data_IF_515972911417
#
_entry.id   IF_515972911417
#
_cell.length_a   1.000
_cell.length_b   1.000
_cell.length_c   1.000
_cell.angle_alpha   90.00
_cell.angle_beta   90.00
_cell.angle_gamma   90.00
#
_symmetry.space_group_name_H-M   'P 1'
#
loop_
_entity.id
_entity.type
_entity.pdbx_description
1 polymer ?
#
# COMPACT_ATOMS: atom_id res chain seq x y z
N UNK A 1 34.77 18.97 14.55
CA UNK A 1 34.42 17.78 14.94
C UNK A 1 32.79 18.62 14.04
N UNK A 2 32.84 18.41 12.55
CA UNK A 2 31.60 18.46 11.87
C UNK A 2 30.64 16.75 12.22
N UNK A 3 29.70 17.50 12.90
CA UNK A 3 28.33 16.93 12.83
C UNK A 3 27.85 16.32 11.50
N UNK A 4 28.43 15.10 10.87
CA UNK A 4 27.61 14.27 9.90
C UNK A 4 26.20 14.32 9.81
N UNK A 5 25.31 14.94 9.13
CA UNK A 5 24.09 15.81 9.07
C UNK A 5 23.77 13.70 8.43
N UNK A 6 22.94 13.03 9.32
CA UNK A 6 22.48 12.30 8.86
C UNK A 6 21.51 12.22 7.69
N UNK A 7 21.67 11.38 6.49
CA UNK A 7 20.95 11.47 5.36
C UNK A 7 19.66 11.57 6.07
N UNK A 8 18.79 12.49 5.67
CA UNK A 8 17.17 12.07 5.70
C UNK A 8 16.76 11.20 4.55
N UNK A 9 16.77 10.56 4.82
CA UNK A 9 16.08 9.40 3.94
C UNK A 9 14.46 9.63 3.27
N UNK A 10 14.36 10.53 2.41
CA UNK A 10 12.60 11.45 1.99
C UNK A 10 12.00 10.06 1.18
N UNK A 11 11.03 10.29 1.81
CA UNK A 11 10.11 9.31 1.11
C UNK A 11 9.60 10.27 -0.13
N UNK A 12 8.88 9.34 -1.19
CA UNK A 12 8.46 10.09 -2.32
C UNK A 12 7.12 9.25 -2.61
N UNK A 13 6.10 10.00 -3.13
CA UNK A 13 4.81 9.24 -3.37
C UNK A 13 4.97 8.45 -4.96
N UNK A 14 4.89 7.04 -4.78
CA UNK A 14 4.49 6.44 -6.11
C UNK A 14 4.14 6.91 -7.45
N UNK A 15 3.97 6.67 -8.64
CA UNK A 15 3.63 7.34 -9.37
C UNK A 15 1.95 7.25 -9.61
N UNK A 16 1.32 7.95 -9.93
CA UNK A 16 -0.23 7.78 -9.76
C UNK A 16 -0.82 7.08 -8.26
N UNK A 17 -0.11 7.69 -7.96
CA UNK A 17 -0.80 7.55 -6.18
C UNK A 17 -2.00 8.11 -6.15
N UNK A 18 -2.95 8.30 -5.54
CA UNK A 18 -4.91 8.32 -5.22
C UNK A 18 -5.32 7.32 -4.38
N UNK A 19 -6.05 8.50 -3.56
CA UNK A 19 -7.27 7.85 -2.86
C UNK A 19 -8.21 7.57 -3.20
N UNK A 20 -8.99 6.09 -3.28
CA UNK A 20 -10.04 6.09 -3.50
C UNK A 20 -10.90 6.59 -2.52
N UNK A 21 -10.87 5.71 -1.33
CA UNK A 21 -11.35 5.81 0.10
C UNK A 21 -10.55 6.20 0.69
N UNK A 22 -10.64 7.67 1.38
CA UNK A 22 -9.94 8.42 2.06
C UNK A 22 -9.52 7.37 3.28
N UNK A 23 -8.26 6.86 4.02
CA UNK A 23 -7.83 6.34 4.64
C UNK A 23 -8.29 4.90 5.25
N UNK A 24 -9.08 4.27 3.69
CA UNK A 24 -9.38 3.18 3.64
C UNK A 24 -8.70 2.16 2.35
N UNK A 25 -8.39 3.18 1.28
CA UNK A 25 -7.91 2.50 -0.02
C UNK A 25 -7.53 3.48 -1.15
N UNK A 26 -6.36 3.17 -1.19
CA UNK A 26 -5.52 4.20 -2.16
C UNK A 26 -5.49 3.01 -3.24
N UNK A 27 -4.90 3.62 -4.76
CA UNK A 27 -4.33 3.31 -5.87
C UNK A 27 -3.14 3.55 -6.55
N UNK A 28 -2.64 3.58 -7.25
CA UNK A 28 -1.08 4.06 -8.07
C UNK A 28 -0.62 2.91 -8.57
N UNK A 29 0.14 3.22 -9.49
CA UNK A 29 1.27 2.22 -10.53
C UNK A 29 2.28 1.30 -9.11
N UNK A 30 2.93 0.10 -9.48
CA UNK A 30 3.55 -0.69 -8.65
C UNK A 30 4.93 0.11 -8.56
N UNK A 31 5.21 0.24 -7.06
CA UNK A 31 6.21 1.21 -6.66
C UNK A 31 7.87 0.80 -7.29
N UNK A 32 8.92 1.41 -7.58
CA UNK A 32 9.84 1.05 -8.03
C UNK A 32 11.18 1.23 -7.35
N UNK A 33 11.00 1.87 -6.11
CA UNK A 33 11.98 2.39 -5.30
C UNK A 33 11.52 2.37 -3.49
N UNK A 34 12.49 2.02 -2.94
CA UNK A 34 12.44 1.80 -1.30
C UNK A 34 12.14 3.21 -0.85
N UNK A 35 12.22 4.00 -1.39
CA UNK A 35 11.24 6.05 -0.72
C UNK A 35 9.72 5.74 -1.08
N UNK A 36 9.59 5.20 -2.42
CA UNK A 36 8.18 5.22 -2.51
C UNK A 36 7.51 4.14 -1.64
N UNK A 37 8.31 2.64 -1.30
CA UNK A 37 7.42 1.69 0.00
C UNK A 37 7.33 2.70 1.27
N UNK A 38 8.22 3.23 1.34
CA UNK A 38 8.51 4.23 2.52
C UNK A 38 7.24 5.39 2.71
N UNK A 39 7.47 6.14 1.55
CA UNK A 39 5.96 6.84 1.85
C UNK A 39 4.66 6.01 1.87
N UNK A 40 4.60 4.83 1.64
CA UNK A 40 3.05 4.30 2.29
C UNK A 40 3.23 3.75 3.63
N UNK A 41 4.05 3.11 4.24
CA UNK A 41 4.13 2.77 5.32
C UNK A 41 4.04 3.98 6.43
N UNK A 42 4.42 5.18 6.09
CA UNK A 42 4.26 6.52 6.48
C UNK A 42 2.95 7.32 6.19
N UNK A 43 2.25 7.08 5.30
CA UNK A 43 0.71 7.45 5.09
C UNK A 43 -0.19 5.95 5.28
N UNK A 44 0.32 5.03 6.29
CA UNK A 44 -0.46 4.42 7.05
C UNK A 44 -0.71 3.08 6.47
N UNK A 45 0.03 2.96 5.20
CA UNK A 45 -0.69 1.71 4.34
C UNK A 45 -0.31 0.49 5.16
N UNK A 46 -1.03 -0.58 5.51
CA UNK A 46 -0.18 -1.86 5.72
C UNK A 46 -0.52 -3.24 5.17
N UNK A 47 -1.01 -2.92 3.74
CA UNK A 47 -1.08 -4.27 2.94
C UNK A 47 -1.12 -3.83 1.43
N UNK A 48 -0.09 -3.99 0.74
CA UNK A 48 0.14 -3.79 -0.06
C UNK A 48 -0.09 -5.33 -1.49
N UNK A 49 -0.86 -4.84 -2.38
CA UNK A 49 -2.18 -5.81 -3.44
C UNK A 49 -1.34 -5.30 -4.36
N UNK A 50 -0.06 -6.34 -5.45
CA UNK A 50 -0.19 -6.41 -6.63
C UNK A 50 -0.60 -7.32 -7.71
N UNK A 51 -1.25 -6.86 -9.17
CA UNK A 51 -2.29 -7.46 -9.81
C UNK A 51 -1.00 -8.13 -11.18
N UNK A 52 0.29 -7.69 -11.22
CA UNK A 52 0.83 -8.04 -12.11
C UNK A 52 1.80 -9.74 -11.58
N UNK A 53 2.26 -10.35 -12.05
CA UNK A 53 3.41 -11.56 -11.53
C UNK A 53 5.00 -11.20 -12.19
N UNK A 54 4.24 -10.12 -12.86
CA UNK A 54 5.67 -9.76 -13.41
C UNK A 54 6.56 -8.42 -12.42
N UNK A 55 5.76 -8.26 -11.37
CA UNK A 55 5.64 -6.25 -11.26
C UNK A 55 6.41 -6.97 -10.15
N UNK A 56 7.29 -6.78 -8.91
CA UNK A 56 7.38 -6.95 -7.92
C UNK A 56 7.96 -5.38 -7.07
N UNK A 57 7.49 -5.17 -6.27
CA UNK A 57 7.90 -4.03 -5.68
C UNK A 57 9.35 -3.88 -4.53
N UNK A 58 9.76 -3.16 -4.52
CA UNK A 58 11.28 -3.26 -3.44
C UNK A 58 10.94 -3.65 -2.11
N UNK A 59 10.90 -4.83 -1.78
CA UNK A 59 10.73 -5.81 -0.68
C UNK A 59 11.81 -5.78 0.35
N UNK A 60 13.20 -5.96 -0.24
CA UNK A 60 14.61 -6.76 0.47
C UNK A 60 14.81 -6.46 1.47
N UNK A 61 14.34 -4.92 2.56
CA UNK A 61 14.83 -4.42 3.45
C UNK A 61 13.55 -4.55 4.82
N UNK A 62 14.45 -5.25 5.31
CA UNK A 62 13.57 -6.02 6.55
C UNK A 62 12.77 -4.94 7.38
N UNK A 63 13.46 -3.62 7.50
CA UNK A 63 12.48 -2.45 8.10
C UNK A 63 11.56 -2.19 7.27
N UNK A 64 11.13 -2.39 5.91
CA UNK A 64 9.69 -2.15 5.52
C UNK A 64 8.77 -3.53 5.81
N UNK A 65 9.48 -4.48 5.71
CA UNK A 65 8.70 -6.21 5.42
C UNK A 65 8.01 -6.19 6.90
N UNK A 66 8.48 -5.75 7.76
CA UNK A 66 7.57 -5.70 9.18
C UNK A 66 6.49 -4.86 9.47
N UNK A 67 6.22 -3.77 8.43
CA UNK A 67 5.28 -3.01 8.36
C UNK A 67 4.31 -2.84 7.58
N UNK A 68 4.66 -3.53 6.38
CA UNK A 68 3.54 -3.37 5.26
C UNK A 68 3.72 -5.16 4.57
N UNK A 69 2.52 -5.81 4.51
CA UNK A 69 2.18 -6.94 3.98
C UNK A 69 1.85 -6.88 2.11
N UNK A 70 3.00 -7.87 2.23
CA UNK A 70 2.61 -7.96 0.36
C UNK A 70 1.84 -8.86 -0.28
N UNK A 71 0.97 -8.97 -0.91
CA UNK A 71 0.36 -10.05 -2.02
C UNK A 71 0.17 -9.90 -3.09
N UNK A 72 0.10 -11.01 -3.74
CA UNK A 72 -0.42 -10.71 -5.33
C UNK A 72 -1.52 -11.62 -5.74
N UNK A 73 -2.14 -11.09 -6.55
CA UNK A 73 -3.77 -11.54 -7.13
C UNK A 73 -3.06 -11.52 -8.32
N UNK A 74 -2.94 -12.44 -8.95
CA UNK A 74 -2.02 -12.32 -10.76
C UNK A 74 -3.43 -12.60 -11.15
N UNK A 75 -3.52 -11.16 -12.52
CA UNK A 75 -4.59 -10.50 -13.47
C UNK A 75 -3.90 -10.72 -14.88
N UNK A 76 -4.28 -11.47 -15.75
CA UNK A 76 -3.03 -11.55 -16.85
C UNK A 76 -3.16 -9.94 -17.66
N UNK A 77 -2.51 -9.60 -18.00
CA UNK A 77 -1.90 -8.02 -18.63
C UNK A 77 -3.84 -8.02 -19.84
N UNK A 78 -4.35 -6.53 -19.94
CA UNK A 78 -5.08 -6.89 -21.15
C UNK A 78 -6.65 -7.04 -20.77
N UNK A 79 -6.71 -7.99 -19.50
CA UNK A 79 -7.84 -8.70 -19.08
C UNK A 79 -8.71 -8.10 -17.69
N UNK A 80 -9.50 -8.52 -17.99
CA UNK A 80 -10.53 -8.05 -16.78
C UNK A 80 -9.93 -9.10 -15.40
N UNK A 81 -10.14 -8.82 -14.27
CA UNK A 81 -9.72 -9.31 -13.24
C UNK A 81 -11.25 -10.73 -12.92
N UNK A 82 -10.80 -11.83 -12.67
CA UNK A 82 -11.83 -12.98 -12.43
C UNK A 82 -13.23 -12.42 -11.56
N UNK A 83 -14.02 -13.11 -11.23
CA UNK A 83 -14.69 -13.07 -10.09
C UNK A 83 -13.98 -13.87 -8.97
N UNK A 84 -13.24 -14.64 -9.10
CA UNK A 84 -12.84 -15.11 -7.72
C UNK A 84 -11.55 -14.14 -7.32
N UNK A 85 -10.35 -13.39 -8.53
CA UNK A 85 -9.59 -12.24 -8.11
C UNK A 85 -10.23 -11.24 -7.51
N UNK A 86 -11.57 -10.60 -8.15
CA UNK A 86 -12.51 -9.89 -6.96
C UNK A 86 -12.89 -10.40 -5.77
N UNK A 87 -13.02 -11.13 -5.59
CA UNK A 87 -13.56 -12.29 -3.80
C UNK A 87 -12.22 -12.38 -2.95
N UNK A 88 -11.27 -12.49 -3.77
CA UNK A 88 -9.92 -12.80 -3.08
C UNK A 88 -9.64 -11.36 -2.74
N UNK A 89 -9.45 -10.63 -3.47
CA UNK A 89 -9.39 -8.61 -3.51
C UNK A 89 -10.41 -8.10 -2.13
N UNK A 90 -11.42 -8.81 -2.29
CA UNK A 90 -12.37 -8.11 -1.41
C UNK A 90 -12.03 -9.04 0.38
N UNK A 91 -11.51 -10.45 0.34
CA UNK A 91 -11.41 -11.10 1.22
C UNK A 91 -10.52 -10.59 1.93
N UNK A 92 -8.90 -10.46 1.24
CA UNK A 92 -8.13 -9.53 1.66
C UNK A 92 -8.43 -8.44 2.86
N UNK A 93 -8.98 -7.58 2.00
CA UNK A 93 -9.63 -5.92 2.25
C UNK A 93 -10.28 -6.32 3.99
N UNK A 94 -11.36 -7.13 3.93
CA UNK A 94 -11.62 -7.83 5.50
C UNK A 94 -10.51 -8.07 6.06
N UNK A 95 -9.93 -9.22 6.40
CA UNK A 95 -8.75 -9.17 6.98
C UNK A 95 -7.92 -8.10 7.32
N UNK A 96 -7.58 -7.36 6.82
CA UNK A 96 -6.85 -6.22 7.01
C UNK A 96 -7.21 -5.59 8.02
N UNK A 97 -8.93 -4.82 7.73
CA UNK A 97 -9.26 -4.42 8.79
C UNK A 97 -9.80 -4.52 10.09
N UNK A 98 -9.61 -6.05 10.05
CA UNK A 98 -10.11 -6.60 11.03
C UNK A 98 -9.18 -6.47 12.32
N UNK A 99 -7.76 -7.24 11.90
CA UNK A 99 -6.64 -7.29 12.50
C UNK A 99 -6.01 -5.83 13.04
N UNK A 100 -7.04 -4.47 12.24
CA UNK A 100 -6.31 -3.56 12.03
C UNK A 100 -7.52 -2.99 13.43
N UNK A 101 -8.76 -3.42 13.75
CA UNK A 101 -9.60 -3.05 14.70
C UNK A 101 -9.13 -3.64 16.19
N UNK A 102 -8.72 -4.92 16.05
CA UNK A 102 -7.67 -5.22 17.16
C UNK A 102 -6.41 -4.90 17.58
N UNK A 103 -6.08 -4.15 16.74
CA UNK A 103 -4.67 -3.25 17.37
C UNK A 103 -5.07 -2.10 17.69
N UNK A 104 -5.53 -1.31 18.50
CA UNK A 104 -5.92 -0.14 19.00
C UNK A 104 -4.39 0.74 18.32
N UNK A 105 -4.47 1.27 17.03
CA UNK A 105 -3.49 2.13 16.30
C UNK A 105 -4.03 3.20 15.90
N UNK A 106 -4.13 4.16 16.20
CA UNK A 106 -5.09 5.49 15.57
C UNK A 106 -3.87 7.21 14.90
N UNK A 107 -4.81 6.70 13.32
CA UNK A 107 -3.82 8.04 12.95
C UNK A 107 -4.84 8.81 11.77
N UNK A 108 -4.48 9.86 11.38
CA UNK A 108 -5.47 11.18 10.61
C UNK A 108 -5.20 11.36 9.34
N UNK A 109 -6.63 11.80 8.56
CA UNK A 109 -6.75 11.88 7.11
C UNK A 109 -7.07 13.10 6.99
N UNK A 110 -7.05 13.66 4.92
CA UNK A 110 -7.22 14.59 4.64
C UNK A 110 -7.62 13.91 3.09
N UNK A 111 -8.74 14.69 2.32
CA UNK A 111 -9.34 13.78 1.49
C UNK A 111 -9.38 14.23 -0.31
N UNK A 112 -9.12 13.33 -1.30
CA UNK A 112 -9.72 13.52 -2.59
C UNK A 112 -9.09 12.99 -3.92
N UNK A 113 -9.40 11.83 -4.63
CA UNK A 113 -9.55 11.90 -6.04
C UNK A 113 -8.65 10.97 -6.82
N UNK A 114 -9.44 9.68 -7.52
CA UNK A 114 -8.93 8.67 -8.24
C UNK A 114 -7.96 8.68 -10.05
N UNK A 115 -7.32 8.02 -10.13
CA UNK A 115 -7.45 6.58 -10.97
C UNK A 115 -6.54 5.49 -10.85
N UNK A 116 -6.62 4.82 -11.68
CA UNK A 116 -5.40 3.16 -11.38
C UNK A 116 -4.97 2.44 -10.08
N UNK A 117 -5.43 1.59 -10.01
CA UNK A 117 -5.69 0.69 -8.18
C UNK A 117 -4.85 -0.72 -8.40
N UNK A 118 -3.07 -0.12 -7.82
CA UNK A 118 -2.89 -0.85 -6.71
C UNK A 118 -3.85 -0.60 -5.89
N UNK A 119 -4.44 -1.89 -4.89
CA UNK A 119 -5.26 -1.53 -3.82
C UNK A 119 -4.81 -1.83 -2.46
N UNK A 120 -4.64 -0.79 -1.59
CA UNK A 120 -3.86 -0.56 -0.23
C UNK A 120 -5.78 -1.04 0.86
N UNK A 121 -5.13 -1.36 1.84
CA UNK A 121 -6.18 -1.49 3.18
C UNK A 121 -5.05 -0.26 4.54
N UNK A 122 -5.99 0.83 4.85
CA UNK A 122 -5.87 1.65 5.50
C UNK A 122 -7.06 1.97 6.41
N UNK A 123 -6.65 1.35 7.91
CA UNK A 123 -7.85 1.95 9.10
C UNK A 123 -8.51 2.87 8.84
N UNK A 124 -9.94 2.42 8.45
CA UNK A 124 -10.96 3.38 8.23
C UNK A 124 -11.18 3.80 10.36
N UNK A 125 -11.82 5.25 10.28
CA UNK A 125 -12.02 5.87 11.69
C UNK A 125 -13.33 5.08 11.74
N UNK A 126 -13.48 5.02 13.24
CA UNK A 126 -14.61 4.45 13.96
C UNK A 126 -15.62 6.37 14.33
#
# INVERSE_FOLDING_TARGET
MLCTGSELEYSTPPYNFSWMVEGCLAGMACPSNTSEIRYLVENGIGHLVTLSEDRTPPMDDDSIRNHIKWTVIPVVEFEPPTLDDMKKFIAICKEHQEKVRDSNTEFRLSPERSDQVVAFLTKCPN
#
